data_IF_952651438251
#
_entry.id   IF_952651438251
#
_cell.length_a   1.000
_cell.length_b   1.000
_cell.length_c   1.000
_cell.angle_alpha   90.00
_cell.angle_beta   90.00
_cell.angle_gamma   90.00
#
_symmetry.space_group_name_H-M   'P 1'
#
loop_
_entity.id
_entity.type
_entity.pdbx_description
1 polymer ?
#
# COMPACT_ATOMS: atom_id res chain seq x y z
N UNK A 1 -11.39 2.22 7.22
CA UNK A 1 -11.68 3.97 7.29
C UNK A 1 -12.48 4.14 8.29
N UNK A 2 -13.82 2.93 8.62
CA UNK A 2 -14.89 3.17 9.81
C UNK A 2 -14.44 3.15 10.81
N UNK A 3 -13.33 2.98 11.36
CA UNK A 3 -12.36 3.55 12.60
C UNK A 3 -12.03 5.56 12.74
N UNK A 4 -11.18 5.78 11.94
CA UNK A 4 -10.55 6.72 11.64
C UNK A 4 -11.45 7.86 11.71
N UNK A 5 -12.57 8.06 10.67
CA UNK A 5 -13.25 8.74 10.03
C UNK A 5 -14.40 9.76 11.39
N UNK A 6 -15.12 8.30 11.60
CA UNK A 6 -15.89 8.84 12.92
C UNK A 6 -15.51 9.48 13.84
N UNK A 7 -13.85 8.79 14.20
CA UNK A 7 -13.39 9.28 15.47
C UNK A 7 -12.88 10.92 15.02
N UNK A 8 -12.37 10.78 14.16
CA UNK A 8 -12.05 12.72 13.99
C UNK A 8 -10.52 12.34 13.51
N UNK A 9 -9.80 11.47 13.73
CA UNK A 9 -8.49 10.97 13.89
C UNK A 9 -7.70 10.88 12.51
N UNK A 10 -6.88 12.43 12.34
CA UNK A 10 -6.62 12.88 10.50
C UNK A 10 -4.92 12.47 11.42
N UNK A 11 -4.17 12.87 12.48
CA UNK A 11 -2.72 12.94 12.98
C UNK A 11 -2.63 11.14 12.98
N UNK A 12 -1.89 11.08 12.52
CA UNK A 12 -1.16 9.45 12.54
C UNK A 12 0.32 8.82 13.12
N UNK A 13 0.89 8.04 13.95
CA UNK A 13 2.08 7.79 14.22
C UNK A 13 1.83 6.09 13.16
N UNK A 14 2.29 6.01 12.24
CA UNK A 14 2.96 4.95 11.37
C UNK A 14 4.34 4.20 11.79
N UNK A 15 4.26 3.09 13.03
CA UNK A 15 5.35 2.12 12.64
C UNK A 15 5.19 1.22 11.75
N UNK A 16 5.95 0.88 10.66
CA UNK A 16 6.09 -0.03 9.23
C UNK A 16 6.95 -1.32 10.06
N UNK A 17 6.29 -2.84 9.22
CA UNK A 17 7.57 -3.81 9.66
C UNK A 17 8.79 -2.94 8.73
N UNK A 18 9.68 -4.09 8.90
CA UNK A 18 11.17 -3.55 8.77
C UNK A 18 11.42 -4.26 7.52
N UNK A 19 10.44 -4.74 6.81
CA UNK A 19 10.85 -5.64 5.14
C UNK A 19 10.08 -4.02 4.41
N UNK A 20 9.06 -3.34 4.90
CA UNK A 20 8.68 -2.76 3.98
C UNK A 20 9.24 -1.75 3.85
N UNK A 21 9.58 -1.07 2.53
CA UNK A 21 10.30 -0.13 2.38
C UNK A 21 9.58 1.43 2.86
N UNK A 22 10.12 2.45 3.06
CA UNK A 22 9.57 3.87 3.81
C UNK A 22 8.52 4.04 2.39
N UNK A 23 9.07 4.49 1.15
CA UNK A 23 8.74 4.86 -0.37
C UNK A 23 7.36 3.94 -0.30
N UNK A 24 7.26 2.86 0.02
CA UNK A 24 6.01 2.59 -0.07
C UNK A 24 4.96 2.19 0.82
N UNK A 25 5.49 2.64 1.81
CA UNK A 25 4.59 3.19 2.83
C UNK A 25 3.97 3.98 2.97
N UNK A 26 5.08 5.25 2.36
CA UNK A 26 4.09 6.73 2.28
C UNK A 26 3.05 6.75 1.24
N UNK A 27 3.47 6.33 -0.03
CA UNK A 27 2.48 5.97 -1.41
C UNK A 27 1.12 5.27 -0.82
N UNK A 28 1.11 4.23 -0.04
CA UNK A 28 0.02 3.71 0.58
C UNK A 28 -0.92 4.32 1.35
N UNK A 29 0.14 5.20 2.29
CA UNK A 29 -0.97 6.16 3.61
C UNK A 29 -1.72 7.06 2.48
N UNK A 30 -0.86 7.92 1.89
CA UNK A 30 -1.55 8.66 0.91
C UNK A 30 -2.13 8.45 -0.32
N UNK A 31 -2.35 7.13 -0.73
CA UNK A 31 -3.35 6.55 -1.62
C UNK A 31 -4.55 5.99 -0.69
N UNK A 32 -3.94 5.83 0.46
CA UNK A 32 -5.72 5.27 1.13
C UNK A 32 -6.01 6.34 1.94
N UNK A 33 -5.74 6.88 2.96
CA UNK A 33 -6.37 8.20 3.59
C UNK A 33 -6.46 9.48 3.00
N UNK A 34 -6.22 9.60 1.54
CA UNK A 34 -5.74 11.05 1.16
C UNK A 34 -5.29 12.20 1.65
N UNK A 35 -5.58 13.73 1.35
CA UNK A 35 -4.64 14.68 1.66
C UNK A 35 -5.99 15.50 3.38
N UNK A 36 -6.49 15.02 3.80
CA UNK A 36 -6.83 14.83 5.34
C UNK A 36 -6.50 14.79 5.88
N UNK A 37 -5.01 14.01 5.94
CA UNK A 37 -4.52 13.26 6.74
C UNK A 37 -2.69 13.55 7.16
N UNK A 38 -2.27 13.30 8.36
CA UNK A 38 -1.12 14.13 8.55
C UNK A 38 -0.39 12.43 9.26
N UNK A 39 0.76 12.01 8.81
CA UNK A 39 0.95 11.16 9.46
C UNK A 39 2.76 11.36 9.90
N UNK A 40 3.51 10.52 10.53
CA UNK A 40 4.89 10.39 11.24
C UNK A 40 4.82 9.08 11.05
N UNK A 41 6.11 8.96 10.06
CA UNK A 41 6.01 7.66 10.30
C UNK A 41 7.91 7.44 11.26
N UNK A 42 7.25 6.38 12.21
CA UNK A 42 8.55 6.33 13.14
C UNK A 42 9.16 5.27 12.85
N UNK A 43 10.90 4.81 12.32
CA UNK A 43 11.26 3.91 11.68
C UNK A 43 12.19 3.54 12.72
N UNK A 44 12.27 2.45 13.23
CA UNK A 44 13.52 2.24 14.25
C UNK A 44 15.07 1.25 13.25
N UNK A 45 14.23 0.40 12.34
CA UNK A 45 15.32 -0.45 11.11
C UNK A 45 14.19 -0.45 9.90
N UNK A 46 15.33 -0.44 8.79
CA UNK A 46 14.77 -0.91 7.44
C UNK A 46 15.53 -1.55 6.92
N UNK A 47 15.01 -2.93 6.16
CA UNK A 47 15.85 -3.93 5.46
C UNK A 47 16.02 -3.56 4.32
N UNK A 48 17.53 -2.95 4.23
CA UNK A 48 18.00 -2.43 2.83
C UNK A 48 18.70 -3.81 2.06
N UNK A 49 18.41 -4.86 2.63
CA UNK A 49 18.99 -5.78 1.61
C UNK A 49 18.34 -5.80 0.09
N UNK A 50 19.64 -5.77 -0.78
CA UNK A 50 19.19 -6.07 -2.05
C UNK A 50 18.27 -6.39 -2.72
N UNK A 51 17.97 -7.82 -2.19
CA UNK A 51 16.68 -8.57 -2.61
C UNK A 51 15.27 -8.07 -2.19
N UNK A 52 15.47 -7.73 -0.53
CA UNK A 52 14.29 -7.03 -0.20
C UNK A 52 13.71 -5.87 -0.74
N UNK A 53 14.92 -4.93 -1.31
CA UNK A 53 14.53 -3.76 -1.94
C UNK A 53 13.92 -3.22 -3.45
N UNK A 54 14.63 -4.87 -4.20
CA UNK A 54 13.77 -4.66 -5.26
C UNK A 54 12.64 -5.54 -5.51
N UNK A 55 12.23 -6.12 -4.40
CA UNK A 55 11.12 -7.00 -4.05
C UNK A 55 10.04 -5.59 -3.96
N UNK A 56 10.68 -4.96 -3.17
CA UNK A 56 9.08 -3.59 -2.50
C UNK A 56 9.29 -2.64 -4.03
N UNK A 57 10.33 -2.30 -4.35
CA UNK A 57 10.22 -1.87 -6.11
C UNK A 57 9.16 -2.21 -6.76
N UNK A 58 9.12 -3.75 -7.22
CA UNK A 58 8.32 -3.97 -7.58
C UNK A 58 6.94 -4.63 -7.32
N UNK A 59 6.66 -4.56 -5.83
CA UNK A 59 5.22 -4.27 -5.31
C UNK A 59 4.84 -3.13 -5.26
N UNK A 60 5.61 -2.16 -5.30
CA UNK A 60 5.18 -0.80 -5.81
C UNK A 60 4.91 -0.30 -6.83
N UNK A 61 5.87 -0.39 -7.80
CA UNK A 61 5.30 -0.55 -8.94
C UNK A 61 3.79 -1.75 -9.90
N UNK A 62 3.81 -2.04 -8.95
CA UNK A 62 2.39 -3.08 -9.09
C UNK A 62 1.45 -2.10 -8.48
N UNK A 63 1.55 -2.04 -7.49
CA UNK A 63 0.24 -1.11 -6.60
C UNK A 63 -0.05 0.24 -7.56
N UNK A 64 0.81 0.71 -7.94
CA UNK A 64 0.55 2.26 -8.71
C UNK A 64 0.26 1.53 -9.69
N UNK A 65 0.11 0.87 -10.85
CA UNK A 65 -0.01 -0.01 -11.84
C UNK A 65 -1.96 -0.10 -11.92
N UNK A 66 -2.26 -0.20 -10.86
CA UNK A 66 -3.55 -0.80 -9.90
C UNK A 66 -4.25 0.85 -9.66
N UNK A 67 -3.85 1.31 -8.27
CA UNK A 67 -4.05 2.67 -7.39
C UNK A 67 -4.02 3.86 -8.39
N UNK A 68 -3.76 4.00 -9.26
CA UNK A 68 -2.94 5.60 -9.50
C UNK A 68 -4.41 5.78 -10.98
N UNK A 69 -5.14 4.67 -11.17
CA UNK A 69 -6.49 5.14 -11.56
C UNK A 69 -7.53 5.79 -10.88
N UNK A 70 -7.44 5.82 -9.35
CA UNK A 70 -8.10 6.32 -8.88
C UNK A 70 -7.69 7.60 -7.97
N UNK A 71 -8.35 8.37 -7.26
CA UNK A 71 -8.14 9.53 -6.12
C UNK A 71 -7.68 9.06 -5.27
N UNK A 72 -6.62 9.85 -4.32
CA UNK A 72 -6.31 9.54 -3.28
C UNK A 72 -7.56 10.02 -2.32
N UNK A 73 -7.71 8.91 -1.07
CA UNK A 73 -8.53 9.05 -0.49
C UNK A 73 -9.41 8.28 -0.82
N UNK A 74 -9.78 7.85 -1.63
CA UNK A 74 -11.50 6.81 -2.15
C UNK A 74 -11.25 5.30 -1.96
N UNK A 75 -10.85 5.26 -0.67
CA UNK A 75 -10.94 4.01 -0.41
C UNK A 75 -12.05 2.98 -0.99
N UNK A 76 -13.09 3.33 -1.45
CA UNK A 76 -14.16 2.99 -2.04
C UNK A 76 -13.43 2.31 -3.33
N UNK A 77 -13.44 3.00 -4.02
CA UNK A 77 -12.80 3.26 -5.42
C UNK A 77 -12.00 2.13 -5.46
N UNK A 78 -11.03 2.17 -4.08
CA UNK A 78 -9.33 1.62 -3.97
C UNK A 78 -9.78 0.35 -4.08
N UNK A 79 -10.52 0.27 -3.31
CA UNK A 79 -11.04 -1.45 -2.52
C UNK A 79 -11.55 -2.32 -3.48
N UNK A 80 -12.87 -1.96 -4.62
CA UNK A 80 -13.28 -2.36 -5.28
C UNK A 80 -11.97 -2.55 -6.58
N UNK A 81 -11.37 -1.62 -7.08
CA UNK A 81 -10.14 -1.99 -7.90
C UNK A 81 -9.96 -3.34 -7.45
N UNK A 82 -8.94 -3.52 -6.28
CA UNK A 82 -8.29 -4.73 -5.51
C UNK A 82 -9.27 -5.81 -5.71
N UNK A 83 -10.54 -5.52 -5.58
CA UNK A 83 -11.20 -7.17 -5.91
C UNK A 83 -11.33 -7.54 -7.37
N UNK A 84 -10.96 -6.18 -8.37
CA UNK A 84 -10.98 -7.18 -10.12
C UNK A 84 -9.59 -7.65 -10.05
N UNK A 85 -8.16 -6.88 -9.80
CA UNK A 85 -7.14 -7.20 -9.62
C UNK A 85 -6.36 -7.63 -9.58
N UNK A 86 -6.67 -8.33 -7.63
CA UNK A 86 -6.01 -8.82 -6.85
C UNK A 86 -6.39 -9.69 -6.54
N UNK A 87 -5.77 -11.34 -6.52
CA UNK A 87 -6.42 -12.08 -6.27
C UNK A 87 -6.10 -12.60 -4.51
N UNK A 88 -5.72 -11.96 -3.62
CA UNK A 88 -5.94 -12.08 -2.13
C UNK A 88 -7.38 -11.30 -1.69
N UNK A 89 -8.12 -10.74 -3.08
CA UNK A 89 -9.37 -9.94 -3.16
C UNK A 89 -10.13 -10.53 -3.95
N UNK A 90 -9.95 -12.01 -4.58
CA UNK A 90 -10.62 -12.68 -5.68
C UNK A 90 -10.80 -11.70 -7.02
N UNK A 91 -9.56 -11.07 -7.62
CA UNK A 91 -9.52 -10.54 -8.70
C UNK A 91 -8.86 -11.52 -9.71
N UNK A 92 -8.50 -11.29 -11.02
CA UNK A 92 -8.17 -12.02 -12.15
C UNK A 92 -6.91 -11.13 -12.45
N UNK A 93 -6.27 -10.33 -12.39
CA UNK A 93 -5.03 -9.57 -13.31
C UNK A 93 -4.07 -10.52 -13.06
N UNK A 94 -3.52 -11.34 -11.55
CA UNK A 94 -2.64 -12.08 -11.58
C UNK A 94 -3.11 -12.87 -10.80
N UNK A 95 -2.95 -14.43 -10.52
CA UNK A 95 -2.74 -15.46 -10.05
C UNK A 95 -1.65 -15.51 -8.92
N UNK A 96 -1.95 -16.32 -7.28
CA UNK A 96 -1.07 -15.83 -6.46
C UNK A 96 0.54 -16.79 -6.58
N UNK A 97 0.57 -17.84 -7.80
CA UNK A 97 1.80 -18.08 -8.40
C UNK A 97 2.49 -17.15 -9.00
N UNK A 98 1.66 -16.13 -10.18
CA UNK A 98 2.48 -15.25 -10.96
C UNK A 98 2.74 -14.41 -9.91
N UNK A 99 2.05 -13.64 -8.77
CA UNK A 99 2.63 -13.39 -8.05
C UNK A 99 3.78 -13.21 -7.21
N UNK A 100 4.10 -14.58 -7.05
CA UNK A 100 5.15 -15.07 -6.43
C UNK A 100 6.01 -15.02 -7.19
N UNK A 101 6.08 -15.47 -8.15
CA UNK A 101 7.19 -15.35 -9.73
C UNK A 101 7.91 -13.51 -9.46
N UNK A 102 7.04 -12.87 -9.44
CA UNK A 102 7.04 -11.07 -10.41
C UNK A 102 8.02 -10.52 -9.18
N UNK A 103 7.37 -11.10 -8.08
CA UNK A 103 8.00 -10.44 -6.69
C UNK A 103 9.03 -11.30 -5.97
N UNK A 104 9.13 -12.25 -6.28
CA UNK A 104 10.98 -13.10 -5.88
C UNK A 104 10.71 -13.64 -4.88
#
# INVERSE_FOLDING_TARGET
MEILIPLGLTRLIVVPQVNHLTERVEYLLQKVLGPGYEWKIIRPAENLDERNVLREKKSLEMTRRINDAFQDGDHRAIYKGLMKSHPAYGGTLWTTEELRKLLG
#
